data_IF_802749747751
#
_entry.id   IF_802749747751
#
_cell.length_a   1.000
_cell.length_b   1.000
_cell.length_c   1.000
_cell.angle_alpha   90.00
_cell.angle_beta   90.00
_cell.angle_gamma   90.00
#
_symmetry.space_group_name_H-M   'P 1'
#
loop_
_entity.id
_entity.type
_entity.pdbx_description
1 polymer ?
#
# COMPACT_ATOMS: atom_id res chain seq x y z
N UNK A 1 4.76 -14.52 27.72
CA UNK A 1 5.76 -13.96 26.47
C UNK A 1 5.52 -13.42 25.78
N UNK A 2 5.25 -11.71 26.09
CA UNK A 2 4.44 -11.25 24.81
C UNK A 2 5.73 -9.38 25.22
N UNK A 3 7.33 -9.83 25.80
CA UNK A 3 7.83 -8.50 25.85
C UNK A 3 9.20 -9.11 25.32
N UNK A 4 9.75 -9.03 23.82
CA UNK A 4 10.88 -9.36 23.92
C UNK A 4 11.27 -8.48 22.77
N UNK A 5 11.89 -7.39 22.76
CA UNK A 5 12.73 -6.23 22.56
C UNK A 5 12.63 -5.88 20.76
N UNK A 6 13.09 -7.56 20.26
CA UNK A 6 12.98 -7.96 18.63
C UNK A 6 11.33 -7.79 17.99
N UNK A 7 10.75 -7.54 18.65
CA UNK A 7 9.36 -6.93 18.52
C UNK A 7 8.58 -5.70 18.31
N UNK A 8 9.53 -5.04 18.89
CA UNK A 8 9.52 -3.77 18.97
C UNK A 8 10.63 -2.53 17.64
N UNK A 9 11.40 -3.24 17.48
CA UNK A 9 12.35 -2.87 16.06
C UNK A 9 11.20 -3.37 15.15
N UNK A 10 10.89 -4.43 14.91
CA UNK A 10 10.07 -4.31 13.58
C UNK A 10 9.37 -3.56 13.47
N UNK A 11 7.96 -3.43 14.48
CA UNK A 11 7.00 -2.93 14.47
C UNK A 11 7.48 -1.20 14.35
N UNK A 12 8.80 -1.09 14.73
CA UNK A 12 9.09 0.47 14.77
C UNK A 12 9.27 0.82 12.84
N UNK A 13 10.10 -0.45 12.39
CA UNK A 13 10.41 -0.18 10.91
C UNK A 13 9.21 -0.36 9.73
N UNK A 14 8.44 -1.59 10.68
CA UNK A 14 7.03 -1.22 9.39
C UNK A 14 6.12 -0.07 9.78
N UNK A 15 6.02 0.18 10.76
CA UNK A 15 5.18 1.65 10.40
C UNK A 15 6.21 3.26 10.42
N UNK A 16 7.65 2.89 9.72
CA UNK A 16 8.48 4.20 9.21
C UNK A 16 8.42 3.76 7.85
N UNK A 17 7.79 2.57 7.22
CA UNK A 17 7.36 1.96 6.09
C UNK A 17 6.14 2.69 5.58
N UNK A 18 4.76 1.85 6.58
CA UNK A 18 3.58 1.85 6.02
C UNK A 18 3.02 3.19 6.41
N UNK A 19 3.80 4.05 7.18
CA UNK A 19 3.29 5.50 8.00
C UNK A 19 3.28 6.24 5.86
N UNK A 20 4.38 6.87 5.61
CA UNK A 20 4.79 7.30 4.47
C UNK A 20 4.22 6.91 3.41
N UNK A 21 3.16 5.64 3.04
CA UNK A 21 2.88 5.00 2.20
C UNK A 21 1.28 5.37 2.38
N UNK A 22 0.85 5.30 3.86
CA UNK A 22 -0.76 5.80 3.92
C UNK A 22 -0.78 7.13 3.94
N UNK A 23 0.23 8.37 4.29
CA UNK A 23 0.02 9.53 4.01
C UNK A 23 -0.19 10.24 2.37
N UNK A 24 1.28 9.31 1.51
CA UNK A 24 0.71 8.80 0.07
C UNK A 24 -0.10 9.09 -0.58
N UNK A 25 -0.98 7.61 -0.02
CA UNK A 25 -2.36 6.95 -0.57
C UNK A 25 -3.02 8.66 -0.35
N UNK A 26 -3.51 8.53 0.95
CA UNK A 26 -4.51 9.81 1.10
C UNK A 26 -4.00 11.00 0.91
N UNK A 27 -3.01 11.88 0.11
CA UNK A 27 -2.26 12.94 -0.41
C UNK A 27 -3.12 12.55 -2.11
N UNK A 28 -3.05 11.73 -2.64
CA UNK A 28 -3.05 11.01 -3.73
C UNK A 28 -4.53 11.02 -3.84
N UNK A 29 -5.43 10.36 -3.24
CA UNK A 29 -7.08 10.27 -2.65
C UNK A 29 -7.86 12.24 -2.78
N UNK A 30 -6.96 12.99 -2.07
CA UNK A 30 -7.24 14.24 -1.80
C UNK A 30 -7.52 14.92 -2.84
N UNK A 31 -6.04 14.61 -3.78
CA UNK A 31 -5.84 15.45 -5.36
C UNK A 31 -7.00 14.74 -5.87
N UNK A 32 -7.22 13.46 -6.69
CA UNK A 32 -8.64 13.07 -6.79
C UNK A 32 -9.66 13.54 -6.46
N UNK A 33 -10.06 13.83 -5.45
CA UNK A 33 -10.91 14.65 -5.15
C UNK A 33 -10.99 16.06 -5.70
N UNK A 34 -10.33 16.92 -5.33
CA UNK A 34 -10.15 18.03 -6.04
C UNK A 34 -10.43 18.14 -7.09
N UNK A 35 -9.41 17.69 -8.60
CA UNK A 35 -9.62 17.72 -9.40
C UNK A 35 -11.00 16.97 -9.92
N UNK A 36 -11.55 15.88 -9.55
CA UNK A 36 -13.11 15.48 -9.85
C UNK A 36 -13.73 16.16 -9.62
N UNK A 37 -13.87 17.29 -8.84
CA UNK A 37 -14.57 18.78 -8.12
C UNK A 37 -14.62 19.86 -8.79
N UNK A 38 -13.24 20.48 -9.02
CA UNK A 38 -12.79 21.47 -9.58
C UNK A 38 -12.46 21.19 -11.09
N UNK A 39 -12.23 20.09 -11.47
CA UNK A 39 -11.90 20.25 -13.41
C UNK A 39 -12.75 18.79 -13.64
N UNK A 40 -14.16 19.04 -13.35
CA UNK A 40 -14.55 17.61 -13.95
C UNK A 40 -15.22 17.65 -15.43
N UNK A 41 -14.93 18.46 -16.04
CA UNK A 41 -14.88 18.78 -17.66
C UNK A 41 -13.81 18.20 -18.11
N UNK A 42 -12.41 18.76 -17.31
CA UNK A 42 -10.89 18.04 -18.01
C UNK A 42 -11.10 15.89 -17.74
N UNK A 43 -11.69 15.70 -16.44
CA UNK A 43 -12.18 14.51 -15.76
C UNK A 43 -13.16 13.92 -17.03
N UNK A 44 -14.10 14.63 -18.01
CA UNK A 44 -15.09 13.80 -18.84
C UNK A 44 -14.29 14.07 -19.85
N UNK A 45 -13.02 14.41 -20.28
CA UNK A 45 -12.18 14.29 -21.67
C UNK A 45 -12.01 12.39 -22.23
N UNK A 46 -12.69 12.49 -23.45
CA UNK A 46 -12.33 11.05 -23.90
C UNK A 46 -11.20 10.74 -24.15
N UNK A 47 -10.52 9.32 -23.88
CA UNK A 47 -9.36 8.86 -24.33
C UNK A 47 -9.74 8.01 -25.24
N UNK A 48 -10.39 6.92 -24.90
CA UNK A 48 -10.50 5.98 -26.03
C UNK A 48 -11.93 5.05 -25.89
N UNK A 49 -12.82 5.60 -26.59
CA UNK A 49 -14.25 5.69 -26.79
C UNK A 49 -15.08 6.00 -25.75
N UNK A 50 -15.43 4.81 -25.04
CA UNK A 50 -16.04 5.20 -23.65
C UNK A 50 -15.60 5.85 -22.45
N UNK A 51 -13.98 5.29 -22.51
CA UNK A 51 -13.04 5.69 -21.72
C UNK A 51 -12.59 6.84 -21.18
N UNK A 52 -13.18 8.18 -20.34
CA UNK A 52 -12.42 9.59 -20.03
C UNK A 52 -11.25 8.79 -18.98
N UNK A 53 -10.52 10.33 -18.64
CA UNK A 53 -9.31 10.65 -17.75
C UNK A 53 -10.55 10.39 -16.39
N UNK A 54 -11.48 10.01 -16.05
CA UNK A 54 -12.09 10.10 -14.49
C UNK A 54 -11.74 8.94 -14.39
N UNK A 55 -12.22 8.05 -15.56
CA UNK A 55 -12.52 6.55 -15.35
C UNK A 55 -11.06 6.06 -15.10
N UNK A 56 -10.07 6.52 -16.13
CA UNK A 56 -8.76 6.28 -15.89
C UNK A 56 -8.19 6.39 -14.25
N UNK A 57 -8.48 7.51 -13.86
CA UNK A 57 -7.80 8.06 -12.62
C UNK A 57 -8.80 7.14 -11.47
N UNK A 58 -10.08 6.90 -11.80
CA UNK A 58 -11.14 6.35 -10.56
C UNK A 58 -10.18 4.44 -10.90
N UNK A 59 -9.75 4.48 -11.74
CA UNK A 59 -9.20 2.71 -11.89
C UNK A 59 -7.66 2.87 -11.31
N UNK A 60 -7.15 3.61 -11.27
CA UNK A 60 -5.89 3.99 -10.80
C UNK A 60 -5.61 4.09 -9.26
N UNK A 61 -6.90 4.91 -9.00
CA UNK A 61 -7.26 4.48 -7.34
C UNK A 61 -7.10 3.09 -6.52
N UNK A 62 -8.07 1.83 -7.56
CA UNK A 62 -7.68 0.54 -6.81
C UNK A 62 -6.71 -0.22 -7.30
N UNK A 63 -5.69 0.30 -8.28
CA UNK A 63 -4.46 -0.18 -8.86
C UNK A 63 -3.42 0.10 -7.43
N UNK A 64 -3.96 1.78 -7.43
CA UNK A 64 -2.53 2.10 -5.86
C UNK A 64 -3.05 1.13 -4.71
N UNK A 65 -4.41 0.62 -4.50
CA UNK A 65 -4.71 0.29 -2.90
C UNK A 65 -3.85 -1.38 -3.38
N UNK A 66 -4.16 -2.06 -4.74
CA UNK A 66 -3.59 -2.94 -4.61
C UNK A 66 -1.84 -3.20 -4.52
N UNK A 67 -1.52 -2.15 -5.03
CA UNK A 67 -0.31 -1.95 -5.27
C UNK A 67 0.59 -1.93 -3.30
N UNK A 68 -0.25 -1.41 -3.08
CA UNK A 68 0.29 -0.64 -1.24
C UNK A 68 0.12 -2.05 -0.78
N UNK A 69 -0.90 -2.63 -1.04
CA UNK A 69 -1.23 -4.27 0.07
C UNK A 69 0.17 -5.61 -0.81
N UNK A 70 -0.25 -5.13 -1.60
CA UNK A 70 0.97 -6.41 -2.65
C UNK A 70 2.49 -5.74 -2.16
N UNK A 71 3.05 -4.62 -1.73
CA UNK A 71 4.31 -4.03 -1.04
C UNK A 71 4.22 -4.22 0.24
N UNK A 72 2.63 -4.23 0.62
CA UNK A 72 3.15 -4.66 2.08
C UNK A 72 3.05 -6.30 2.53
N UNK A 73 2.76 -7.19 1.72
CA UNK A 73 3.19 -8.58 1.73
C UNK A 73 4.22 -8.98 1.68
N UNK A 74 4.85 -8.45 0.84
CA UNK A 74 6.26 -8.47 0.19
C UNK A 74 6.77 -8.24 1.25
N UNK A 75 6.77 -7.09 2.06
CA UNK A 75 7.74 -6.87 3.00
C UNK A 75 7.20 -7.16 4.32
N UNK A 76 5.98 -7.65 4.46
CA UNK A 76 5.95 -8.75 5.82
C UNK A 76 6.72 -9.72 5.81
N UNK A 77 6.45 -10.75 4.28
CA UNK A 77 7.23 -12.15 3.94
C UNK A 77 8.88 -11.71 4.13
N UNK A 78 9.54 -10.80 3.63
CA UNK A 78 10.89 -10.57 3.80
C UNK A 78 11.44 -10.67 5.21
N UNK A 79 10.49 -9.85 5.95
CA UNK A 79 10.91 -10.07 7.81
C UNK A 79 9.96 -10.68 8.39
N UNK A 80 9.22 -11.35 8.13
CA UNK A 80 8.98 -12.42 8.76
C UNK A 80 8.86 -14.29 8.81
N UNK A 81 10.08 -14.23 7.33
CA UNK A 81 10.68 -15.71 6.74
C UNK A 81 11.53 -15.92 7.76
N UNK A 82 12.33 -15.31 8.13
CA UNK A 82 13.19 -15.58 8.82
C UNK A 82 13.33 -16.11 10.48
N UNK A 83 12.15 -16.08 10.73
CA UNK A 83 11.21 -16.32 12.48
C UNK A 83 11.30 -17.86 11.54
N UNK A 84 10.31 -18.23 10.95
CA UNK A 84 9.53 -19.49 10.55
C UNK A 84 11.20 -20.69 10.23
N UNK A 85 11.98 -19.94 9.61
CA UNK A 85 13.34 -21.01 9.25
C UNK A 85 13.83 -21.43 10.48
N UNK A 86 14.08 -20.26 11.50
CA UNK A 86 14.84 -21.18 12.75
C UNK A 86 13.82 -21.95 13.79
N UNK A 87 12.27 -21.89 13.55
CA UNK A 87 11.55 -22.33 14.44
C UNK A 87 11.47 -23.70 13.78
N UNK A 88 11.38 -23.97 12.37
CA UNK A 88 11.58 -25.36 11.96
C UNK A 88 12.72 -26.40 12.35
N UNK A 89 13.80 -25.38 12.07
CA UNK A 89 15.10 -25.93 12.05
C UNK A 89 15.36 -26.41 13.59
N UNK A 90 14.61 -25.80 14.71
CA UNK A 90 14.40 -26.20 16.23
C UNK A 90 13.55 -27.40 16.53
N UNK A 91 12.65 -27.21 15.62
CA UNK A 91 11.67 -28.81 15.12
C UNK A 91 12.16 -30.26 14.74
N UNK A 92 12.74 -29.87 13.95
CA UNK A 92 13.52 -31.22 13.45
C UNK A 92 15.16 -31.69 13.77
N UNK A 93 15.51 -30.84 14.71
CA UNK A 93 16.66 -31.40 15.53
C UNK A 93 16.46 -32.14 17.21
#
# INVERSE_FOLDING_TARGET
MQASPEFGELRSKFRSFAFPMTVAFFLWYVVYVLVASFASEWMATPVFGAINIGLIFGFLQFVTTFIITYIYVMFANKNLEPRQAAIRQKMEG
#
